data_IF_002691004503
#
_entry.id   IF_002691004503
#
_cell.length_a   1.000
_cell.length_b   1.000
_cell.length_c   1.000
_cell.angle_alpha   90.00
_cell.angle_beta   90.00
_cell.angle_gamma   90.00
#
_symmetry.space_group_name_H-M   'P 1'
#
loop_
_entity.id
_entity.type
_entity.pdbx_description
1 polymer ?
#
# COMPACT_ATOMS: atom_id res chain seq x y z
N UNK A 1 38.43 -6.69 -56.06
CA UNK A 1 37.86 -5.89 -55.71
C UNK A 1 36.48 -6.25 -55.71
N UNK A 2 36.43 -7.49 -54.04
CA UNK A 2 35.50 -7.91 -53.90
C UNK A 2 35.58 -8.48 -52.66
N UNK A 3 36.55 -7.99 -51.59
CA UNK A 3 36.91 -8.88 -50.48
C UNK A 3 37.01 -7.57 -49.34
N UNK A 4 37.17 -6.58 -49.69
CA UNK A 4 37.06 -5.01 -47.87
C UNK A 4 36.42 -4.88 -47.84
N UNK A 5 34.86 -5.11 -48.90
CA UNK A 5 33.46 -4.04 -48.07
C UNK A 5 33.09 -5.15 -46.79
N UNK A 6 33.16 -6.40 -46.48
CA UNK A 6 32.63 -7.64 -45.69
C UNK A 6 33.22 -7.26 -44.15
N UNK A 7 34.32 -6.62 -43.86
CA UNK A 7 35.03 -6.63 -42.55
C UNK A 7 34.50 -4.88 -41.75
N UNK A 8 34.20 -3.93 -42.73
CA UNK A 8 33.55 -2.41 -42.18
C UNK A 8 31.99 -2.83 -41.83
N UNK A 9 31.63 -3.69 -42.43
CA UNK A 9 30.10 -4.32 -41.61
C UNK A 9 29.86 -4.97 -40.14
N UNK A 10 31.08 -6.00 -40.00
CA UNK A 10 31.60 -6.03 -39.04
C UNK A 10 31.70 -5.49 -37.84
N UNK A 11 32.43 -4.37 -37.91
CA UNK A 11 33.14 -3.67 -36.93
C UNK A 11 32.17 -3.17 -36.44
N UNK A 12 31.09 -2.39 -37.13
CA UNK A 12 29.89 -1.06 -37.14
C UNK A 12 28.93 -1.86 -35.63
N UNK A 13 29.05 -3.38 -35.67
CA UNK A 13 27.96 -4.02 -34.63
C UNK A 13 28.54 -4.72 -33.48
N UNK A 14 30.05 -4.13 -32.98
CA UNK A 14 30.73 -4.28 -32.25
C UNK A 14 30.95 -3.02 -30.93
N UNK A 15 30.18 -1.95 -31.36
CA UNK A 15 30.53 -1.01 -30.84
C UNK A 15 28.81 -0.23 -30.15
N UNK A 16 27.83 -1.29 -29.95
CA UNK A 16 26.99 -0.62 -28.88
C UNK A 16 26.11 -1.66 -28.46
N UNK A 17 26.75 -2.16 -27.55
CA UNK A 17 25.93 -2.19 -25.90
C UNK A 17 26.73 -2.38 -24.71
N UNK A 18 27.52 -1.83 -24.69
CA UNK A 18 27.59 -1.28 -22.84
C UNK A 18 26.45 -1.07 -22.26
N UNK A 19 25.50 -1.45 -22.07
CA UNK A 19 24.57 -1.31 -21.14
C UNK A 19 25.16 -1.05 -19.42
N UNK A 20 25.62 0.10 -19.37
CA UNK A 20 25.84 0.25 -17.90
C UNK A 20 24.52 0.08 -16.96
N UNK A 21 24.99 -0.80 -16.23
CA UNK A 21 23.84 -1.32 -15.52
C UNK A 21 23.75 -0.07 -14.52
N UNK A 22 23.39 0.75 -14.33
CA UNK A 22 22.36 1.55 -13.14
C UNK A 22 22.52 1.07 -11.87
N UNK A 23 23.30 1.11 -10.76
CA UNK A 23 22.69 0.56 -9.34
C UNK A 23 22.05 1.92 -8.92
N UNK A 24 20.47 1.67 -8.81
CA UNK A 24 19.33 2.55 -7.75
C UNK A 24 19.31 2.08 -6.52
N UNK A 25 19.27 3.23 -5.62
CA UNK A 25 19.23 2.42 -4.11
C UNK A 25 17.86 2.74 -3.96
N UNK A 26 16.65 2.23 -3.51
CA UNK A 26 15.34 2.29 -3.01
C UNK A 26 15.27 2.05 -1.77
N UNK A 27 14.56 2.95 -0.84
CA UNK A 27 14.33 2.86 0.24
C UNK A 27 12.56 3.02 0.58
N UNK A 28 12.24 1.21 0.85
CA UNK A 28 10.46 1.06 1.18
C UNK A 28 10.70 1.74 2.97
N UNK A 29 9.80 2.40 2.97
CA UNK A 29 9.37 2.64 5.11
C UNK A 29 7.99 2.22 4.67
N UNK A 30 7.73 1.08 5.33
CA UNK A 30 5.50 1.08 5.81
C UNK A 30 5.46 1.20 7.61
N UNK A 31 4.48 1.66 7.73
CA UNK A 31 3.95 1.58 9.06
C UNK A 31 2.64 0.60 8.94
N UNK A 32 1.90 0.15 9.99
CA UNK A 32 0.93 -0.81 9.85
C UNK A 32 0.38 -0.75 11.30
N UNK A 33 -1.07 -0.95 11.66
CA UNK A 33 -1.33 -1.23 12.91
C UNK A 33 -1.45 0.21 13.96
N UNK A 34 -1.06 1.81 13.36
CA UNK A 34 -1.44 2.57 14.02
C UNK A 34 -2.21 3.34 14.97
N UNK A 35 -3.06 2.84 15.36
CA UNK A 35 -4.11 2.91 15.55
C UNK A 35 -4.50 3.69 16.39
N UNK A 36 -4.40 5.05 16.03
CA UNK A 36 -4.51 6.04 15.77
C UNK A 36 -3.41 6.78 17.51
N UNK A 37 -2.58 6.13 17.44
CA UNK A 37 -0.82 6.51 17.84
C UNK A 37 -0.61 7.74 17.18
N UNK A 38 -1.29 8.99 17.29
CA UNK A 38 -0.71 10.09 16.82
C UNK A 38 0.70 10.87 17.61
N UNK A 39 0.32 10.68 18.60
CA UNK A 39 1.44 11.34 19.65
C UNK A 39 2.21 10.62 20.71
N UNK A 40 3.16 10.55 21.03
CA UNK A 40 4.43 10.06 21.61
C UNK A 40 3.42 9.97 23.25
N UNK A 41 2.25 9.41 23.47
CA UNK A 41 1.78 10.02 24.42
C UNK A 41 0.44 9.12 24.61
N UNK A 42 0.06 7.82 25.71
CA UNK A 42 -1.04 7.11 25.50
C UNK A 42 -1.99 7.52 26.28
N UNK A 43 -2.79 8.43 25.43
CA UNK A 43 -4.14 9.06 26.62
C UNK A 43 -5.14 8.16 27.18
N UNK A 44 -4.99 6.79 27.31
CA UNK A 44 -5.84 5.83 27.67
C UNK A 44 -5.51 5.50 29.05
N UNK A 45 -3.75 5.17 29.05
CA UNK A 45 -2.93 5.10 30.10
C UNK A 45 -2.76 6.12 31.05
N UNK A 46 -2.63 6.99 30.28
CA UNK A 46 -1.91 8.77 30.96
C UNK A 46 -0.11 8.48 30.94
N UNK A 47 0.19 8.00 30.29
CA UNK A 47 1.95 8.19 29.93
C UNK A 47 2.41 7.91 29.01
N UNK A 48 3.85 8.48 28.87
CA UNK A 48 4.29 8.46 27.05
C UNK A 48 4.45 7.34 26.88
N UNK A 49 4.56 7.04 25.58
CA UNK A 49 4.27 6.19 24.23
C UNK A 49 5.74 6.20 23.59
N UNK A 50 6.35 4.93 23.95
CA UNK A 50 7.07 4.82 22.53
C UNK A 50 6.54 4.32 20.59
N UNK A 51 5.63 4.27 20.87
CA UNK A 51 5.42 3.49 19.12
C UNK A 51 4.21 5.25 18.79
N UNK A 52 4.54 5.63 17.86
CA UNK A 52 3.59 6.60 17.56
C UNK A 52 4.09 7.09 16.32
N UNK A 53 2.81 8.15 15.18
CA UNK A 53 2.91 8.32 14.24
C UNK A 53 4.04 9.17 14.08
N UNK A 54 3.95 10.59 15.07
CA UNK A 54 4.86 11.58 15.70
C UNK A 54 6.94 10.86 15.42
N UNK A 55 6.85 9.83 16.38
CA UNK A 55 8.40 9.83 15.60
C UNK A 55 8.81 8.92 14.74
N UNK A 56 7.91 8.03 14.39
CA UNK A 56 7.96 7.88 12.82
C UNK A 56 8.59 9.02 11.99
N UNK A 57 7.69 10.12 12.25
CA UNK A 57 8.43 11.11 11.70
C UNK A 57 9.72 11.56 11.70
N UNK A 58 10.07 11.30 12.41
CA UNK A 58 11.42 11.85 13.08
C UNK A 58 12.60 10.74 11.92
N UNK A 59 11.82 9.60 12.18
CA UNK A 59 12.83 8.68 11.41
C UNK A 59 12.88 8.94 9.87
N UNK A 60 11.75 8.99 9.39
CA UNK A 60 11.57 9.08 8.46
C UNK A 60 11.80 10.70 7.77
N UNK A 61 12.23 11.38 8.67
CA UNK A 61 12.93 12.86 8.07
C UNK A 61 14.37 12.16 7.96
N UNK A 62 14.71 11.11 8.89
CA UNK A 62 16.39 11.20 8.57
C UNK A 62 16.80 10.00 7.30
N UNK A 63 15.65 9.16 7.11
CA UNK A 63 15.76 8.33 5.84
C UNK A 63 15.86 9.21 4.65
N UNK A 64 14.52 10.28 4.60
CA UNK A 64 14.69 10.99 3.54
C UNK A 64 16.23 11.99 3.15
N UNK A 65 16.72 12.23 3.76
CA UNK A 65 18.38 13.24 3.90
C UNK A 65 19.06 11.89 3.41
N UNK A 66 18.90 10.27 3.37
CA UNK A 66 19.95 9.76 2.61
C UNK A 66 19.59 9.30 1.42
N UNK A 67 17.93 9.04 0.88
CA UNK A 67 17.52 8.77 0.16
C UNK A 67 16.70 9.86 -0.71
N UNK A 68 16.35 10.70 -0.47
CA UNK A 68 15.63 11.64 -1.05
C UNK A 68 14.47 11.16 -1.35
N UNK A 69 14.13 11.58 -3.08
CA UNK A 69 13.16 11.37 -3.55
C UNK A 69 12.62 9.53 -3.85
N UNK A 70 13.87 8.34 -3.36
CA UNK A 70 13.90 7.14 -3.51
C UNK A 70 12.99 6.68 -2.20
N UNK A 71 13.17 7.50 -1.40
CA UNK A 71 12.20 6.78 -0.58
C UNK A 71 10.74 6.61 -0.67
N UNK A 72 10.20 5.53 -0.69
CA UNK A 72 8.82 5.57 -0.58
C UNK A 72 8.18 5.16 1.16
N UNK A 73 7.04 6.06 1.27
CA UNK A 73 6.86 6.09 2.64
C UNK A 73 4.90 5.34 2.54
N UNK A 74 5.04 4.37 2.77
CA UNK A 74 3.61 3.51 2.73
C UNK A 74 2.77 3.22 4.08
N UNK A 75 1.94 3.00 4.03
CA UNK A 75 1.18 3.07 5.11
C UNK A 75 -0.15 1.65 4.83
N UNK A 76 0.03 0.52 5.84
CA UNK A 76 -0.76 -0.60 5.26
C UNK A 76 -2.13 -0.96 6.26
N UNK A 77 -2.38 0.27 6.50
CA UNK A 77 -3.99 0.13 7.22
C UNK A 77 -3.88 -0.25 8.84
N UNK A 78 -5.12 0.43 9.51
CA UNK A 78 -5.37 0.54 10.54
C UNK A 78 -5.23 1.80 11.28
N UNK A 79 -5.44 2.82 10.65
CA UNK A 79 -5.11 4.00 11.30
C UNK A 79 -6.04 4.89 12.16
N UNK A 80 -7.77 4.16 11.72
CA UNK A 80 -8.75 4.87 12.25
C UNK A 80 -9.22 4.31 13.59
N UNK A 81 -8.93 3.75 14.08
CA UNK A 81 -9.43 3.01 15.49
C UNK A 81 -8.42 3.02 16.37
N UNK A 82 -8.58 2.75 18.15
CA UNK A 82 -7.85 2.65 19.02
C UNK A 82 -7.56 3.96 19.95
N UNK A 83 -6.79 5.09 19.98
CA UNK A 83 -6.88 6.26 20.75
C UNK A 83 -7.93 7.45 20.83
N UNK A 84 -7.87 7.72 21.58
CA UNK A 84 -9.10 8.90 21.49
C UNK A 84 -9.24 9.94 20.66
N UNK A 85 -7.97 10.17 20.22
CA UNK A 85 -7.71 10.97 19.07
C UNK A 85 -8.19 10.68 17.74
N UNK A 86 -8.32 9.55 17.37
CA UNK A 86 -8.95 9.00 16.16
C UNK A 86 -10.28 8.92 16.52
N UNK A 87 -11.05 8.31 17.73
CA UNK A 87 -12.46 8.41 17.85
C UNK A 87 -13.35 9.65 17.86
N UNK A 88 -12.53 11.18 18.32
CA UNK A 88 -12.71 12.08 18.38
C UNK A 88 -12.57 12.38 16.61
N UNK A 89 -11.73 12.43 16.35
CA UNK A 89 -12.32 12.82 14.70
C UNK A 89 -13.06 11.99 14.03
N UNK A 90 -12.72 10.76 14.71
CA UNK A 90 -14.12 9.81 13.85
C UNK A 90 -15.74 10.42 13.92
N UNK A 91 -15.87 10.84 14.98
CA UNK A 91 -17.20 10.78 15.65
C UNK A 91 -17.71 12.25 15.77
N UNK A 92 -16.69 13.23 16.80
CA UNK A 92 -17.51 14.14 17.34
C UNK A 92 -17.05 15.47 16.44
N UNK A 93 -15.85 15.26 16.34
CA UNK A 93 -15.29 16.69 14.96
C UNK A 93 -15.30 16.23 13.40
N UNK A 94 -16.44 15.98 12.83
CA UNK A 94 -16.72 15.49 11.61
C UNK A 94 -16.77 16.83 10.75
N UNK A 95 -15.65 17.47 11.21
CA UNK A 95 -15.73 18.95 10.43
C UNK A 95 -14.65 19.22 9.53
N UNK A 96 -13.54 19.10 10.51
CA UNK A 96 -12.29 19.67 10.49
C UNK A 96 -11.19 18.41 9.46
N UNK A 97 -10.52 19.08 8.95
CA UNK A 97 -9.85 17.72 8.01
C UNK A 97 -9.50 16.61 9.31
N UNK A 98 -9.70 14.86 9.30
CA UNK A 98 -9.51 14.20 10.18
C UNK A 98 -7.99 14.21 10.16
N UNK A 99 -7.72 14.31 11.78
CA UNK A 99 -6.41 14.09 12.01
C UNK A 99 -5.23 12.67 11.33
N UNK A 100 -6.11 11.55 10.77
CA UNK A 100 -5.07 10.84 10.53
C UNK A 100 -4.42 11.69 9.00
N UNK A 101 -5.71 11.82 8.12
CA UNK A 101 -5.44 12.74 6.64
C UNK A 101 -3.95 13.78 6.69
N UNK A 102 -4.40 14.32 7.98
CA UNK A 102 -3.33 15.73 8.03
C UNK A 102 -2.00 15.29 8.36
N UNK A 103 -2.16 14.05 9.44
CA UNK A 103 -0.41 14.14 9.76
C UNK A 103 0.41 13.03 8.79
N UNK A 104 -0.75 12.47 7.75
CA UNK A 104 0.07 11.62 6.67
C UNK A 104 0.47 12.32 5.62
N UNK A 105 -0.94 12.97 5.19
CA UNK A 105 -0.22 14.31 4.41
C UNK A 105 0.92 15.28 4.62
N UNK A 106 0.74 15.58 5.93
CA UNK A 106 2.39 16.38 6.54
C UNK A 106 3.52 15.51 6.37
N UNK A 107 3.59 14.39 6.27
CA UNK A 107 4.72 13.63 6.47
C UNK A 107 4.82 13.01 5.07
N UNK A 108 4.00 13.11 4.07
CA UNK A 108 4.31 12.76 2.74
C UNK A 108 4.15 11.10 2.19
N UNK A 109 2.81 10.55 3.19
CA UNK A 109 3.01 9.48 2.57
C UNK A 109 2.81 9.18 0.44
N UNK A 110 3.17 8.07 0.39
CA UNK A 110 3.26 8.37 -1.44
C UNK A 110 1.99 6.89 -1.35
N UNK A 111 1.51 6.03 -0.71
CA UNK A 111 0.55 5.56 -0.86
C UNK A 111 -0.17 4.63 0.81
N UNK A 112 -1.25 4.61 0.55
CA UNK A 112 -2.07 3.65 1.67
C UNK A 112 -2.71 2.44 1.99
N UNK A 113 -2.89 1.77 2.42
CA UNK A 113 -4.27 0.63 2.17
C UNK A 113 -5.26 0.79 3.16
N UNK A 114 -6.32 -0.31 3.03
CA UNK A 114 -7.25 -0.16 4.24
C UNK A 114 -7.27 -1.74 4.84
N UNK A 115 -7.38 -0.92 6.42
CA UNK A 115 -7.28 -2.08 7.10
C UNK A 115 -9.13 -2.77 7.64
N UNK A 116 -8.87 -3.42 8.30
CA UNK A 116 -10.40 -4.06 8.99
C UNK A 116 -11.24 -3.39 10.13
N UNK A 117 -9.93 -2.50 10.74
CA UNK A 117 -10.37 -1.35 11.47
C UNK A 117 -10.50 0.23 11.12
N UNK A 118 -10.46 0.09 9.79
CA UNK A 118 -10.59 1.43 9.13
C UNK A 118 -11.60 0.96 8.05
N UNK A 119 -12.49 0.14 8.13
CA UNK A 119 -13.91 -0.44 7.71
C UNK A 119 -14.44 -0.22 8.54
N UNK A 120 -14.18 -0.53 10.10
CA UNK A 120 -15.17 -0.38 11.23
C UNK A 120 -15.24 0.82 11.69
N UNK A 121 -14.77 1.54 11.27
CA UNK A 121 -15.12 3.05 11.18
C UNK A 121 -16.85 3.75 10.48
N UNK A 122 -16.79 2.65 9.48
CA UNK A 122 -18.23 3.36 9.21
C UNK A 122 -17.46 3.87 7.15
N UNK A 123 -18.58 3.75 6.48
CA UNK A 123 -18.44 4.87 5.53
C UNK A 123 -17.98 6.11 5.51
N UNK A 124 -19.09 6.64 6.61
CA UNK A 124 -19.38 8.00 6.80
C UNK A 124 -17.31 8.65 7.39
N UNK A 125 -17.20 7.55 8.07
CA UNK A 125 -15.50 8.15 8.50
C UNK A 125 -14.56 8.10 7.19
N UNK A 126 -14.23 6.60 6.87
CA UNK A 126 -13.15 6.19 5.66
C UNK A 126 -13.45 6.82 4.56
N UNK A 127 -14.76 7.25 3.95
CA UNK A 127 -14.56 8.01 2.78
C UNK A 127 -14.21 9.06 2.63
N UNK A 128 -14.38 10.04 4.19
CA UNK A 128 -14.36 11.45 4.36
C UNK A 128 -12.51 11.29 5.04
N UNK A 129 -12.09 10.49 5.40
CA UNK A 129 -10.38 10.03 5.31
C UNK A 129 -9.57 9.70 3.85
N UNK A 130 -10.44 9.36 3.04
CA UNK A 130 -9.86 8.88 1.90
C UNK A 130 -9.76 9.95 1.34
N UNK A 131 -10.97 10.61 0.62
CA UNK A 131 -10.88 11.98 0.43
C UNK A 131 -10.20 13.33 0.61
N UNK A 132 -9.80 13.44 1.91
CA UNK A 132 -8.88 14.11 2.29
C UNK A 132 -7.41 13.86 2.13
N UNK A 133 -6.85 12.36 2.02
CA UNK A 133 -5.39 12.06 1.56
C UNK A 133 -5.27 12.72 0.17
N UNK A 134 -3.96 13.32 0.24
CA UNK A 134 -3.43 13.37 -0.92
C UNK A 134 -2.86 12.79 -1.96
N UNK A 135 -2.45 11.30 -1.25
CA UNK A 135 -2.17 10.23 -1.77
C UNK A 135 -3.04 9.24 -1.63
N UNK A 136 -3.08 8.19 -2.85
CA UNK A 136 -4.14 6.62 -2.82
C UNK A 136 -4.16 6.37 -1.76
N UNK A 137 -5.06 6.01 -1.30
CA UNK A 137 -5.65 4.97 -0.61
C UNK A 137 -5.74 3.72 -1.23
N UNK A 138 -5.31 1.90 -1.75
CA UNK A 138 -5.61 0.90 -2.48
C UNK A 138 -6.00 0.11 -1.68
N UNK A 139 -6.65 -0.91 -2.70
CA UNK A 139 -7.97 -1.77 -1.74
C UNK A 139 -8.20 -2.48 -3.33
N UNK A 140 -7.21 -3.16 -3.96
CA UNK A 140 -7.78 -4.67 -5.41
C UNK A 140 -8.67 -5.55 -5.02
N UNK A 141 -9.01 -5.64 -3.81
CA UNK A 141 -9.91 -6.74 -3.46
C UNK A 141 -10.90 -6.08 -3.04
N UNK A 142 -11.13 -4.82 -2.48
CA UNK A 142 -12.41 -4.02 -2.17
C UNK A 142 -13.49 -3.62 -3.30
N UNK A 143 -14.36 -4.52 -3.50
CA UNK A 143 -15.77 -4.45 -4.70
C UNK A 143 -16.78 -3.68 -4.55
N UNK A 144 -17.20 -3.09 -5.17
CA UNK A 144 -18.07 -2.43 -5.54
C UNK A 144 -19.68 -3.80 -5.81
N UNK A 145 -20.62 -3.46 -5.03
CA UNK A 145 -21.39 -3.95 -5.72
C UNK A 145 -22.39 -4.33 -6.54
N UNK A 146 -22.48 -2.71 -6.53
CA UNK A 146 -23.16 -1.93 -7.86
C UNK A 146 -23.06 -2.08 -9.46
N UNK A 147 -21.59 -2.23 -9.33
CA UNK A 147 -20.94 -2.60 -10.71
C UNK A 147 -19.49 -3.31 -10.93
N UNK A 148 -19.56 -3.55 -9.68
CA UNK A 148 -19.05 -5.00 -9.99
C UNK A 148 -16.69 -4.06 -10.32
N UNK A 149 -16.58 -2.64 -10.29
CA UNK A 149 -15.09 -2.34 -9.79
C UNK A 149 -14.88 -2.28 -8.60
N UNK A 150 -13.23 -2.08 -8.80
CA UNK A 150 -12.95 -1.54 -7.70
C UNK A 150 -13.23 -0.40 -7.02
N UNK A 151 -13.55 -0.27 -5.41
CA UNK A 151 -13.71 0.52 -4.78
C UNK A 151 -12.80 1.40 -4.47
N UNK A 152 -11.55 0.95 -4.06
CA UNK A 152 -10.60 2.03 -4.00
C UNK A 152 -9.42 2.02 -5.72
N UNK A 153 -8.56 2.26 -5.46
CA UNK A 153 -7.45 2.18 -6.67
C UNK A 153 -6.78 1.02 -6.47
N UNK A 154 -6.63 -0.06 -7.41
CA UNK A 154 -5.69 -1.30 -6.77
C UNK A 154 -4.56 -1.28 -6.55
N UNK A 155 -3.66 -0.59 -6.99
CA UNK A 155 -2.31 -0.22 -7.29
C UNK A 155 -2.03 1.22 -7.45
N UNK A 156 -0.68 1.50 -7.03
CA UNK A 156 -0.21 2.58 -7.60
C UNK A 156 0.87 2.63 -8.37
N UNK A 157 1.55 3.64 -9.17
CA UNK A 157 2.74 3.14 -10.27
C UNK A 157 4.01 4.50 -9.49
N UNK A 158 5.12 4.13 -9.37
CA UNK A 158 6.03 5.22 -8.89
C UNK A 158 7.26 5.22 -9.35
N UNK A 159 7.69 6.38 -10.04
CA UNK A 159 8.77 6.00 -10.99
C UNK A 159 9.97 7.01 -9.93
N UNK A 160 11.15 6.21 -9.91
CA UNK A 160 12.30 6.60 -8.99
C UNK A 160 13.75 6.59 -9.65
N UNK A 161 14.37 7.73 -10.31
CA UNK A 161 15.79 7.50 -10.26
C UNK A 161 15.77 6.41 -12.09
N UNK A 162 14.46 6.31 -12.66
CA UNK A 162 14.31 5.17 -13.58
C UNK A 162 13.86 4.18 -13.60
N UNK A 163 13.66 3.70 -12.48
CA UNK A 163 13.33 2.75 -11.76
C UNK A 163 11.38 2.63 -11.75
N UNK A 164 10.68 1.56 -12.29
CA UNK A 164 9.54 1.95 -12.15
C UNK A 164 8.77 0.68 -11.49
N UNK A 165 8.41 1.71 -10.56
CA UNK A 165 7.81 0.34 -8.98
C UNK A 165 6.37 0.53 -8.66
N UNK A 166 5.59 -0.03 -8.77
CA UNK A 166 4.00 -0.75 -8.49
C UNK A 166 3.73 -0.83 -7.01
N UNK A 167 2.71 -0.52 -6.26
CA UNK A 167 2.36 -1.35 -5.14
C UNK A 167 1.08 -1.81 -5.42
N UNK A 168 0.84 -2.87 -4.87
CA UNK A 168 -0.65 -3.22 -5.25
C UNK A 168 -1.19 -3.44 -3.14
N UNK A 169 -2.58 -2.87 -3.34
CA UNK A 169 -2.83 -2.61 -1.75
C UNK A 169 -4.53 -4.29 -1.50
N UNK A 170 -3.98 -4.95 -0.85
CA UNK A 170 -5.19 -5.77 -0.47
C UNK A 170 -5.18 -5.85 1.05
N UNK A 171 -6.83 -6.15 1.30
CA UNK A 171 -7.38 -6.65 2.59
C UNK A 171 -7.55 -7.83 3.00
N UNK A 172 -7.62 -8.64 4.26
CA UNK A 172 -8.22 -9.81 4.30
C UNK A 172 -9.88 -9.46 3.82
N UNK A 173 -10.18 -10.31 2.97
CA UNK A 173 -11.72 -10.88 2.70
C UNK A 173 -13.38 -11.42 4.38
N UNK A 174 -12.11 -11.18 5.10
CA UNK A 174 -13.18 -11.75 6.50
C UNK A 174 -13.86 -10.83 7.31
N UNK A 175 -14.09 -9.22 6.18
CA UNK A 175 -14.32 -8.50 6.96
C UNK A 175 -16.15 -8.69 7.44
N UNK A 176 -16.86 -9.23 6.46
CA UNK A 176 -17.89 -10.09 6.28
C UNK A 176 -18.19 -10.82 7.76
N UNK A 177 -17.63 -11.53 8.53
CA UNK A 177 -17.17 -12.43 9.88
C UNK A 177 -17.33 -11.51 10.70
N UNK A 178 -16.52 -10.30 11.23
CA UNK A 178 -16.32 -9.88 11.97
C UNK A 178 -17.03 -8.41 12.03
N UNK A 179 -17.58 -7.63 11.09
CA UNK A 179 -18.42 -6.78 11.00
C UNK A 179 -19.30 -6.77 10.68
N UNK A 180 -20.65 -5.77 11.30
CA UNK A 180 -21.97 -5.77 10.55
C UNK A 180 -21.63 -5.15 8.73
N UNK A 181 -22.52 -5.56 8.26
CA UNK A 181 -22.91 -4.96 7.29
C UNK A 181 -23.42 -3.89 6.58
N UNK A 182 -23.76 -3.05 7.49
CA UNK A 182 -24.35 -1.30 7.81
C UNK A 182 -22.98 -0.66 7.96
N UNK A 183 -22.17 -1.04 7.84
CA UNK A 183 -20.33 -0.22 8.55
C UNK A 183 -19.78 -0.71 7.03
N UNK A 184 -20.34 -1.60 6.28
CA UNK A 184 -19.49 -2.10 4.68
C UNK A 184 -19.94 -1.94 3.81
N UNK A 185 -21.27 -1.04 4.02
CA UNK A 185 -22.85 -1.58 2.81
C UNK A 185 -22.41 -1.17 1.35
N UNK A 186 -22.71 -2.24 0.40
CA UNK A 186 -22.11 -1.61 -1.14
C UNK A 186 -20.71 -1.81 -1.41
N UNK A 187 -20.50 -3.15 -0.50
CA UNK A 187 -18.93 -3.56 -0.79
C UNK A 187 -18.81 -5.06 -0.57
N UNK A 188 -18.02 -6.02 -1.61
CA UNK A 188 -17.61 -7.05 -1.38
C UNK A 188 -16.10 -6.95 -1.13
N UNK A 189 -15.78 -8.31 -0.70
CA UNK A 189 -14.37 -8.23 0.06
C UNK A 189 -13.54 -9.73 -1.12
N UNK A 190 -13.66 -9.63 -1.77
CA UNK A 190 -12.88 -10.79 -2.87
C UNK A 190 -11.33 -11.58 -2.20
N UNK A 191 -11.11 -12.92 -2.70
CA UNK A 191 -10.19 -13.57 -2.08
C UNK A 191 -9.07 -12.78 -2.73
N UNK A 192 -7.98 -12.75 -1.98
CA UNK A 192 -6.62 -12.29 -2.32
C UNK A 192 -6.09 -12.95 -3.68
N UNK A 193 -5.79 -14.51 -3.45
CA UNK A 193 -4.95 -14.89 -4.40
C UNK A 193 -5.75 -14.89 -5.73
N UNK A 194 -6.96 -14.89 -5.93
CA UNK A 194 -7.44 -14.48 -7.44
C UNK A 194 -7.51 -13.10 -7.66
N UNK A 195 -7.50 -12.01 -6.61
CA UNK A 195 -7.50 -11.11 -6.73
C UNK A 195 -5.83 -10.82 -7.48
N UNK A 196 -4.76 -10.92 -6.46
CA UNK A 196 -3.73 -10.78 -6.95
C UNK A 196 -3.16 -11.17 -7.94
N UNK A 197 -3.66 -12.82 -8.58
CA UNK A 197 -3.46 -13.37 -9.91
C UNK A 197 -3.90 -12.40 -10.81
N UNK A 198 -5.42 -11.70 -11.04
CA UNK A 198 -5.88 -10.78 -11.79
C UNK A 198 -4.90 -9.58 -12.14
N UNK A 199 -4.74 -9.25 -10.80
CA UNK A 199 -3.90 -7.86 -10.85
C UNK A 199 -2.50 -7.97 -11.38
N UNK A 200 -1.60 -8.80 -10.98
CA UNK A 200 -0.81 -9.35 -11.51
C UNK A 200 -0.11 -9.43 -12.38
N UNK A 201 -1.32 -10.23 -13.47
CA UNK A 201 -1.29 -10.20 -14.98
C UNK A 201 -1.52 -8.78 -15.50
N UNK A 202 -2.43 -7.61 -15.33
CA UNK A 202 -2.47 -6.41 -15.89
C UNK A 202 -1.28 -5.75 -15.31
N UNK A 203 -0.67 -5.70 -14.52
CA UNK A 203 0.47 -4.61 -13.91
C UNK A 203 1.41 -5.68 -15.03
N UNK A 204 1.76 -6.76 -14.89
CA UNK A 204 2.75 -7.16 -15.94
C UNK A 204 2.90 -6.68 -17.67
N UNK A 205 1.49 -6.84 -18.11
CA UNK A 205 1.50 -6.49 -19.16
C UNK A 205 1.32 -5.44 -19.97
N UNK A 206 0.79 -4.44 -18.27
CA UNK A 206 0.63 -2.53 -18.70
C UNK A 206 1.70 -2.18 -18.46
N UNK A 207 2.00 -1.95 -17.04
CA UNK A 207 2.94 -1.40 -16.68
C UNK A 207 4.82 -1.90 -16.98
N UNK A 208 4.66 -3.25 -17.10
CA UNK A 208 6.02 -3.56 -17.10
C UNK A 208 7.06 -2.96 -16.35
N UNK A 209 6.60 -3.32 -14.57
CA UNK A 209 7.51 -2.89 -13.73
C UNK A 209 8.35 -3.22 -13.63
N UNK A 210 9.52 -2.43 -12.93
CA UNK A 210 11.40 -3.32 -12.79
C UNK A 210 10.91 -3.60 -10.90
N UNK A 211 9.89 -3.04 -10.19
CA UNK A 211 9.52 -3.27 -8.92
C UNK A 211 8.34 -3.59 -8.52
N UNK A 212 7.72 -4.61 -7.61
CA UNK A 212 6.67 -5.18 -7.38
C UNK A 212 6.49 -5.22 -6.05
N UNK A 213 5.83 -4.06 -5.31
CA UNK A 213 5.21 -4.59 -3.73
C UNK A 213 3.97 -4.47 -3.51
N UNK A 214 3.56 -5.75 -2.94
CA UNK A 214 2.47 -5.70 -2.44
C UNK A 214 2.19 -5.47 -0.24
N UNK A 215 1.45 -4.34 -0.36
CA UNK A 215 0.93 -4.13 0.91
C UNK A 215 -0.46 -5.29 1.53
N UNK A 216 -0.35 -5.54 1.98
CA UNK A 216 -1.47 -6.58 2.13
C UNK A 216 -1.76 -6.84 3.71
N UNK A 217 -3.00 -6.09 4.23
CA UNK A 217 -3.83 -6.35 5.89
C UNK A 217 -4.29 -7.35 5.80
N UNK A 218 -3.64 -8.40 6.23
CA UNK A 218 -4.02 -9.74 5.68
C UNK A 218 -2.81 -10.38 7.33
N UNK A 219 -3.07 -11.55 7.20
CA UNK A 219 -1.92 -12.16 8.22
C UNK A 219 -1.43 -12.76 7.72
N UNK A 220 -0.38 -13.57 8.11
CA UNK A 220 0.61 -14.59 7.19
C UNK A 220 0.55 -15.87 7.68
N UNK A 221 -0.64 -16.61 8.99
CA UNK A 221 -0.46 -17.74 8.97
C UNK A 221 -1.12 -18.63 7.92
N UNK A 222 -0.62 -19.05 7.10
CA UNK A 222 -1.14 -20.07 6.03
C UNK A 222 -2.11 -21.05 6.37
N UNK A 223 -3.38 -21.02 5.99
CA UNK A 223 -4.84 -21.61 6.35
C UNK A 223 -5.47 -21.21 7.40
N UNK A 224 -5.37 -20.09 7.71
CA UNK A 224 -6.64 -19.63 8.58
C UNK A 224 -7.82 -19.07 8.14
N UNK A 225 -8.93 -19.48 8.58
CA UNK A 225 -10.10 -19.54 8.09
C UNK A 225 -10.93 -18.91 8.91
N UNK A 226 -11.13 -17.44 8.50
CA UNK A 226 -12.76 -17.25 9.19
C UNK A 226 -13.93 -17.43 8.79
N UNK A 227 -14.75 -18.08 8.93
CA UNK A 227 -15.69 -18.74 8.23
C UNK A 227 -15.44 -18.98 7.04
N UNK A 228 -16.26 -18.75 5.63
CA UNK A 228 -15.79 -19.31 3.99
C UNK A 228 -14.44 -18.39 3.60
N UNK A 229 -13.81 -17.46 4.34
CA UNK A 229 -12.99 -16.35 4.44
C UNK A 229 -11.73 -17.08 4.55
N UNK A 230 -10.69 -16.94 3.44
CA UNK A 230 -9.36 -17.40 4.19
C UNK A 230 -8.71 -16.08 4.50
N UNK A 231 -8.36 -15.89 6.01
CA UNK A 231 -8.22 -14.97 6.69
C UNK A 231 -6.99 -14.29 6.64
N UNK A 232 -5.63 -14.88 6.51
CA UNK A 232 -4.61 -15.08 6.76
C UNK A 232 -3.76 -15.30 5.29
N UNK A 233 -3.96 -14.78 3.79
CA UNK A 233 -3.58 -14.88 3.05
C UNK A 233 -2.14 -14.01 2.60
N UNK A 234 -1.68 -13.71 3.42
CA UNK A 234 -0.78 -12.73 2.49
C UNK A 234 0.68 -13.62 1.84
N UNK A 235 1.27 -14.65 2.92
CA UNK A 235 1.85 -15.59 2.60
C UNK A 235 2.07 -16.26 1.48
N UNK A 236 0.21 -16.64 1.43
CA UNK A 236 -0.16 -17.58 0.05
C UNK A 236 0.28 -16.71 -1.08
N UNK A 237 -0.66 -15.77 -0.95
CA UNK A 237 -0.46 -14.65 -1.80
C UNK A 237 1.52 -14.73 -2.60
N UNK A 238 2.07 -14.12 -1.52
CA UNK A 238 3.89 -14.06 -1.96
C UNK A 238 4.20 -15.12 -2.50
N UNK A 239 4.22 -16.72 -2.07
CA UNK A 239 4.76 -17.97 -2.61
C UNK A 239 4.01 -18.38 -3.95
N UNK A 240 2.44 -17.66 -4.59
CA UNK A 240 1.41 -18.87 -5.13
C UNK A 240 1.34 -17.76 -6.15
N UNK A 241 2.01 -16.55 -6.23
CA UNK A 241 1.68 -15.55 -6.87
C UNK A 241 3.19 -15.10 -7.60
N UNK A 242 3.73 -15.39 -8.69
CA UNK A 242 4.76 -14.67 -8.86
C UNK A 242 4.96 -13.45 -9.68
N UNK A 243 5.73 -12.95 -9.25
CA UNK A 243 6.16 -11.19 -9.94
C UNK A 243 5.95 -10.43 -8.77
N UNK A 244 6.20 -10.46 -7.41
CA UNK A 244 5.84 -9.51 -6.51
C UNK A 244 7.92 -9.63 -6.01
N UNK A 245 8.37 -8.52 -5.92
CA UNK A 245 9.60 -8.40 -4.72
C UNK A 245 10.04 -8.62 -3.88
N UNK A 246 8.75 -7.67 -2.79
CA UNK A 246 8.54 -7.08 -1.52
C UNK A 246 6.48 -7.79 -1.38
N UNK A 247 6.71 -8.33 -0.22
CA UNK A 247 5.26 -8.41 0.48
C UNK A 247 5.16 -8.21 2.13
#
# INVERSE_FOLDING_TARGET
MRRVYSIALLLLVALGLSATTKEVKLKLVETSDIHGNFFPYNFIEQREWGGSLARVYSFVQEERRAYGDNLLLLDNGDILQGQPSAYYYNFMDTVSTHIASAMMNYMGYNAGNMGNHDVEAGHAVFDRWIKQCDFPILGANIIRTSDRETYLKPYEVFERDGVKIVVLGMITPAIPVWLPETLWQGLYFADMEETARKWMKIIQEKEKPDVVVGIFHAGNEARTMSGQYREDASMEVAQRIPGFDVV
#
